data_IF_526515962597
#
_entry.id   IF_526515962597
#
_cell.length_a   1.000
_cell.length_b   1.000
_cell.length_c   1.000
_cell.angle_alpha   90.00
_cell.angle_beta   90.00
_cell.angle_gamma   90.00
#
_symmetry.space_group_name_H-M   'P 1'
#
loop_
_entity.id
_entity.type
_entity.pdbx_description
1 polymer ?
#
# COMPACT_ATOMS: atom_id res chain seq x y z
N UNK A 1 -26.69 -20.63 12.93
CA UNK A 1 -26.64 -19.59 13.55
C UNK A 1 -25.31 -18.30 12.40
N UNK A 2 -26.04 -17.33 11.73
CA UNK A 2 -24.99 -16.68 11.07
C UNK A 2 -23.86 -16.05 11.97
N UNK A 3 -22.60 -16.01 11.54
CA UNK A 3 -21.57 -15.47 12.47
C UNK A 3 -21.11 -14.14 11.94
N UNK A 4 -21.36 -13.15 12.87
CA UNK A 4 -21.18 -11.93 12.28
C UNK A 4 -20.17 -11.60 12.44
N UNK A 5 -18.91 -11.46 11.56
CA UNK A 5 -17.45 -10.72 11.58
C UNK A 5 -17.56 -9.40 11.01
N UNK A 6 -16.73 -8.60 11.72
CA UNK A 6 -16.74 -7.25 11.39
C UNK A 6 -14.93 -7.31 11.07
N UNK A 7 -14.33 -6.81 9.92
CA UNK A 7 -12.71 -6.44 9.34
C UNK A 7 -12.44 -4.96 8.89
N UNK A 8 -11.66 -4.39 10.01
CA UNK A 8 -11.43 -2.92 9.49
C UNK A 8 -9.86 -3.24 9.28
N UNK A 9 -9.78 -2.13 7.78
CA UNK A 9 -8.75 -2.34 7.15
C UNK A 9 -8.35 -0.71 7.01
N UNK A 10 -6.99 -0.51 7.17
CA UNK A 10 -6.57 0.95 6.86
C UNK A 10 -5.64 1.04 5.63
N UNK A 11 -5.32 1.37 4.52
CA UNK A 11 -4.56 2.01 3.84
C UNK A 11 -3.75 3.32 3.55
N UNK A 12 -2.17 2.71 3.22
CA UNK A 12 -1.65 4.46 3.15
C UNK A 12 -0.81 4.00 1.76
N UNK A 13 -0.75 5.01 1.12
CA UNK A 13 0.36 4.91 -0.09
C UNK A 13 1.09 6.70 -0.37
N UNK A 14 2.44 6.60 -0.34
CA UNK A 14 3.10 7.78 -1.15
C UNK A 14 3.80 7.53 -2.13
N UNK A 15 4.51 8.69 -2.84
CA UNK A 15 5.04 9.12 -3.80
C UNK A 15 6.25 9.55 -3.32
N UNK A 16 7.72 9.04 -3.52
CA UNK A 16 8.54 10.35 -3.93
C UNK A 16 9.84 10.08 -4.44
N UNK A 17 11.09 10.60 -4.44
CA UNK A 17 11.98 10.37 -5.40
C UNK A 17 12.87 8.67 -5.69
N UNK A 18 12.15 8.27 -4.84
CA UNK A 18 12.55 6.97 -4.89
C UNK A 18 11.79 5.70 -5.37
N UNK A 19 10.24 6.31 -5.33
CA UNK A 19 9.52 5.46 -6.01
C UNK A 19 7.75 5.32 -5.19
N UNK A 20 7.24 4.37 -5.31
CA UNK A 20 6.11 4.66 -4.70
C UNK A 20 6.28 3.44 -3.87
N UNK A 21 5.34 3.75 -2.61
CA UNK A 21 5.62 2.95 -1.33
C UNK A 21 3.96 2.60 -1.07
N UNK A 22 3.58 1.64 -0.87
CA UNK A 22 2.19 1.59 0.18
C UNK A 22 2.08 0.53 0.99
N UNK A 23 1.16 0.84 1.93
CA UNK A 23 0.80 -0.35 2.54
C UNK A 23 -0.11 -0.79 3.47
N UNK A 24 -0.62 -1.60 3.90
CA UNK A 24 -2.24 -1.92 4.33
C UNK A 24 -2.24 -2.51 5.71
N UNK A 25 -3.05 -2.20 7.05
CA UNK A 25 -2.70 -2.63 8.07
C UNK A 25 -4.48 -2.99 8.41
N UNK A 26 -4.61 -4.18 8.31
CA UNK A 26 -6.09 -4.80 8.77
C UNK A 26 -6.25 -5.74 10.54
N UNK A 27 -7.08 -5.46 11.07
CA UNK A 27 -7.11 -5.65 12.11
C UNK A 27 -8.54 -7.08 12.75
N UNK A 28 -7.56 -8.02 12.14
CA UNK A 28 -7.52 -9.09 12.14
C UNK A 28 -6.28 -10.10 12.71
N UNK A 29 -6.49 -10.71 13.73
CA UNK A 29 -5.39 -11.29 14.04
C UNK A 29 -4.38 -11.73 13.67
N UNK A 30 -3.02 -10.92 13.36
CA UNK A 30 -2.01 -11.04 12.49
C UNK A 30 -1.01 -12.12 12.34
N UNK A 31 -0.77 -12.18 11.34
CA UNK A 31 0.49 -13.08 10.72
C UNK A 31 0.17 -12.34 9.18
N UNK A 32 1.05 -11.56 8.93
CA UNK A 32 1.61 -11.15 7.59
C UNK A 32 3.17 -10.59 7.31
N UNK A 33 3.77 -11.62 7.82
CA UNK A 33 4.65 -10.32 7.38
C UNK A 33 5.47 -10.56 6.08
N UNK A 34 5.79 -9.51 4.84
CA UNK A 34 6.78 -10.40 3.99
C UNK A 34 8.03 -9.35 3.99
N UNK A 35 8.91 -9.83 3.99
CA UNK A 35 11.02 -9.61 3.97
C UNK A 35 10.81 -9.08 2.38
N UNK A 36 11.10 -7.57 2.39
CA UNK A 36 11.70 -6.77 1.18
C UNK A 36 12.81 -7.13 0.55
N UNK A 37 12.76 -7.77 -0.67
CA UNK A 37 13.85 -8.47 -1.46
C UNK A 37 14.36 -7.36 -2.20
N UNK A 38 15.50 -6.43 -1.88
CA UNK A 38 16.41 -5.47 -2.29
C UNK A 38 17.29 -6.34 -3.80
N UNK A 39 17.04 -5.50 -4.79
CA UNK A 39 18.16 -6.22 -5.93
C UNK A 39 18.40 -5.05 -6.86
N UNK A 40 19.85 -5.22 -7.31
CA UNK A 40 20.07 -3.78 -8.01
C UNK A 40 19.39 -3.81 -9.38
N UNK A 41 19.15 -2.31 -9.60
CA UNK A 41 18.45 -2.13 -10.93
C UNK A 41 18.77 -1.68 -12.10
N UNK A 42 18.41 -1.36 -13.16
CA UNK A 42 18.88 -0.40 -13.94
C UNK A 42 17.52 0.88 -13.76
N UNK A 43 18.11 2.22 -13.36
CA UNK A 43 16.39 3.13 -13.04
C UNK A 43 16.86 3.83 -14.38
N UNK A 44 15.93 4.04 -15.14
CA UNK A 44 15.07 5.24 -15.92
C UNK A 44 14.13 6.06 -15.42
N UNK A 45 14.66 7.47 -15.36
CA UNK A 45 14.01 8.22 -14.55
C UNK A 45 13.27 9.14 -15.34
N UNK A 46 11.99 9.21 -15.33
CA UNK A 46 10.70 10.22 -16.06
C UNK A 46 10.03 11.38 -14.88
N UNK A 47 10.02 12.47 -15.68
CA UNK A 47 9.23 13.99 -15.03
C UNK A 47 8.28 13.38 -15.62
N UNK A 48 7.01 13.45 -14.68
CA UNK A 48 5.14 13.08 -14.66
C UNK A 48 4.92 14.06 -13.89
N UNK A 49 3.76 15.05 -14.46
CA UNK A 49 2.91 15.67 -13.86
C UNK A 49 1.30 15.12 -13.94
N UNK A 50 0.94 15.29 -12.47
CA UNK A 50 -0.30 14.68 -12.62
C UNK A 50 -1.24 16.26 -12.14
N UNK A 51 -1.73 17.09 -13.26
CA UNK A 51 -2.72 18.02 -12.93
C UNK A 51 -4.03 18.17 -12.90
N UNK A 52 -4.62 17.30 -12.98
CA UNK A 52 -5.95 16.84 -12.62
C UNK A 52 -5.98 15.31 -12.26
N UNK A 53 -7.23 15.46 -10.93
CA UNK A 53 -7.77 14.59 -10.78
C UNK A 53 -7.08 12.98 -11.13
N UNK A 54 -6.74 12.13 -10.99
CA UNK A 54 -6.03 10.58 -11.21
C UNK A 54 -6.18 9.49 -10.03
N UNK A 55 -6.37 8.45 -11.21
CA UNK A 55 -5.96 7.03 -10.18
C UNK A 55 -4.48 6.28 -10.04
N UNK A 56 -4.39 6.13 -9.01
CA UNK A 56 -3.14 5.09 -8.35
C UNK A 56 -3.71 3.33 -8.31
N UNK A 57 -2.71 2.25 -8.85
CA UNK A 57 -2.72 1.24 -8.93
C UNK A 57 -1.33 0.71 -8.62
N UNK A 58 -1.13 0.32 -7.59
CA UNK A 58 0.02 -1.04 -7.36
C UNK A 58 -0.70 -2.79 -7.25
N UNK A 59 0.23 -3.05 -8.24
CA UNK A 59 -0.05 -4.77 -8.69
C UNK A 59 1.43 -5.29 -8.26
N UNK A 60 1.00 -6.55 -7.41
CA UNK A 60 2.01 -7.37 -7.59
C UNK A 60 2.67 -7.84 -8.81
N UNK A 61 3.59 -7.78 -8.22
CA UNK A 61 4.72 -8.42 -9.46
C UNK A 61 4.47 -9.35 -10.81
N UNK A 62 4.47 -9.42 -11.66
CA UNK A 62 4.09 -9.99 -12.58
C UNK A 62 4.86 -11.32 -13.14
N UNK A 63 6.14 -10.84 -12.27
CA UNK A 63 7.31 -12.10 -13.04
C UNK A 63 7.47 -12.96 -11.78
N UNK A 64 7.61 -12.45 -10.31
CA UNK A 64 7.92 -12.84 -9.39
C UNK A 64 6.42 -13.41 -8.41
N UNK A 65 6.78 -13.91 -7.30
CA UNK A 65 5.64 -14.51 -6.62
C UNK A 65 4.74 -15.52 -7.23
N UNK A 66 3.72 -16.00 -5.59
CA UNK A 66 2.74 -17.07 -6.52
C UNK A 66 2.12 -16.23 -7.58
N UNK A 67 1.89 -17.41 -8.66
CA UNK A 67 1.02 -17.85 -9.85
C UNK A 67 0.08 -16.92 -9.84
N UNK A 68 -1.00 -17.19 -8.76
CA UNK A 68 -2.38 -16.32 -8.45
C UNK A 68 -2.21 -15.10 -7.90
N UNK A 69 -1.26 -14.38 -7.62
CA UNK A 69 -1.09 -13.25 -7.36
C UNK A 69 -0.48 -11.97 -8.51
N UNK A 70 0.03 -13.20 -9.36
CA UNK A 70 0.87 -12.22 -10.22
C UNK A 70 0.02 -10.95 -11.18
N UNK A 71 0.49 -9.61 -11.02
CA UNK A 71 -0.04 -8.74 -11.59
C UNK A 71 -1.43 -8.21 -10.87
N UNK A 72 -1.59 -9.03 -9.82
CA UNK A 72 -3.16 -8.66 -8.76
C UNK A 72 -2.62 -7.03 -8.65
N UNK A 73 -4.32 -6.32 -8.54
CA UNK A 73 -3.76 -5.15 -7.73
C UNK A 73 -4.08 -5.28 -6.31
N UNK A 74 -3.11 -4.75 -5.44
CA UNK A 74 -3.10 -4.88 -4.20
C UNK A 74 -3.05 -3.51 -3.45
N UNK A 75 -3.31 -2.35 -4.35
CA UNK A 75 -3.61 -1.27 -4.02
C UNK A 75 -4.32 -0.24 -4.71
N UNK A 76 -5.17 0.40 -4.67
CA UNK A 76 -5.74 1.25 -5.14
C UNK A 76 -6.35 2.63 -5.01
N UNK A 77 -6.45 3.91 -5.14
CA UNK A 77 -7.14 5.07 -4.92
C UNK A 77 -7.17 5.91 -6.30
N UNK A 78 -7.91 6.98 -5.72
CA UNK A 78 -8.68 8.28 -6.41
C UNK A 78 -8.10 9.52 -5.75
N UNK A 79 -6.98 10.14 -6.70
CA UNK A 79 -6.64 10.87 -5.52
C UNK A 79 -7.20 12.24 -6.81
N UNK A 80 -8.06 13.12 -6.09
CA UNK A 80 -8.70 14.67 -6.26
C UNK A 80 -7.31 15.76 -6.19
N UNK A 81 -6.87 15.66 -4.52
CA UNK A 81 -5.74 16.37 -4.71
C UNK A 81 -4.72 15.60 -3.29
N UNK A 82 -3.59 15.83 -3.82
CA UNK A 82 -2.23 14.87 -3.47
C UNK A 82 -2.07 15.47 -2.49
N UNK A 83 -1.72 14.94 -1.26
CA UNK A 83 -1.45 15.68 0.24
C UNK A 83 0.16 15.26 0.57
N UNK A 84 0.79 16.20 0.99
CA UNK A 84 2.53 15.76 0.84
C UNK A 84 2.40 14.86 2.62
N UNK A 85 2.66 14.08 2.41
CA UNK A 85 2.74 12.69 3.67
C UNK A 85 4.26 13.37 4.59
N UNK A 86 3.76 13.85 5.73
CA UNK A 86 4.71 14.12 6.74
C UNK A 86 4.81 12.36 7.16
N UNK A 87 6.16 11.61 6.95
CA UNK A 87 6.14 10.29 7.45
C UNK A 87 6.67 10.50 9.16
N UNK A 88 5.70 11.05 10.33
CA UNK A 88 6.00 10.85 11.35
C UNK A 88 6.45 9.26 11.04
N UNK A 89 7.37 8.82 12.14
CA UNK A 89 7.80 7.61 12.74
C UNK A 89 6.68 7.03 13.70
N UNK A 90 5.90 5.50 13.05
CA UNK A 90 4.72 5.47 13.53
C UNK A 90 5.13 4.74 14.83
N UNK A 91 4.48 5.34 15.78
CA UNK A 91 4.18 5.74 17.36
C UNK A 91 4.02 4.46 17.53
N UNK A 92 4.56 3.97 18.90
CA UNK A 92 4.05 2.56 19.11
C UNK A 92 2.82 1.98 19.16
N UNK A 93 2.30 0.87 18.76
CA UNK A 93 1.00 0.69 18.81
C UNK A 93 0.33 0.85 19.85
N UNK A 94 -1.02 1.61 19.60
CA UNK A 94 -2.18 2.30 20.55
C UNK A 94 -3.09 1.43 20.40
N UNK A 95 -3.85 0.53 21.87
CA UNK A 95 -4.97 -0.02 21.83
C UNK A 95 -6.03 1.21 21.01
N UNK A 96 -6.91 0.84 19.97
CA UNK A 96 -8.32 1.63 19.85
C UNK A 96 -8.96 0.84 20.21
N UNK A 97 -10.25 1.44 20.93
CA UNK A 97 -11.39 0.58 21.46
C UNK A 97 -12.51 0.74 20.09
N UNK A 98 -12.54 -0.38 19.91
CA UNK A 98 -13.50 -1.22 18.94
C UNK A 98 -14.70 -0.48 19.62
N UNK A 99 -15.83 -0.25 19.22
CA UNK A 99 -17.17 0.26 19.29
C UNK A 99 -18.22 -1.46 18.24
#
# INVERSE_FOLDING_TARGET
MPVQFSARQSAVASFSREGFKAAAVTAIGMVAGSVPRFREVLVRRVEIRFNRPFAVLACADRQDGPAAWRGMPVFSAWVTEPQDTVIEAAGPPRPVAVR
#
